data_IF_140679501277
#
_entry.id   IF_140679501277
#
_cell.length_a   1.000
_cell.length_b   1.000
_cell.length_c   1.000
_cell.angle_alpha   90.00
_cell.angle_beta   90.00
_cell.angle_gamma   90.00
#
_symmetry.space_group_name_H-M   'P 1'
#
loop_
_entity.id
_entity.type
_entity.pdbx_description
1 polymer ?
#
# COMPACT_ATOMS: atom_id res chain seq x y z
N UNK A 1 59.59 73.35 9.99
CA UNK A 1 61.08 71.88 10.67
C UNK A 1 62.17 72.39 10.15
N UNK A 2 63.12 72.40 10.28
CA UNK A 2 64.44 73.15 9.56
C UNK A 2 66.01 71.99 10.79
N UNK A 3 66.36 70.85 9.39
CA UNK A 3 67.16 70.15 9.87
C UNK A 3 68.79 70.72 9.28
N UNK A 4 69.56 70.58 9.70
CA UNK A 4 70.85 70.76 9.32
C UNK A 4 71.60 69.65 8.55
N UNK A 5 71.92 69.59 7.24
CA UNK A 5 72.26 68.88 6.79
C UNK A 5 73.81 69.02 6.16
N UNK A 6 74.74 68.02 5.52
CA UNK A 6 75.92 68.26 5.03
C UNK A 6 76.13 69.02 3.99
N UNK A 7 74.77 69.14 3.28
CA UNK A 7 74.94 70.22 2.23
C UNK A 7 74.09 71.41 2.59
N UNK A 8 73.94 72.00 3.75
CA UNK A 8 73.34 73.12 4.32
C UNK A 8 71.48 73.07 4.87
N UNK A 9 71.14 73.67 4.93
CA UNK A 9 69.77 73.56 5.57
C UNK A 9 68.23 72.99 4.85
N UNK A 10 68.30 72.01 5.10
CA UNK A 10 67.05 71.50 4.61
C UNK A 10 65.28 72.17 5.64
N UNK A 11 64.77 72.48 4.57
CA UNK A 11 63.52 73.02 5.29
C UNK A 11 62.40 72.36 4.86
N UNK A 12 61.77 71.70 5.99
CA UNK A 12 60.85 70.87 5.77
C UNK A 12 59.34 71.86 6.32
N UNK A 13 58.56 72.02 6.21
CA UNK A 13 57.02 72.33 6.12
C UNK A 13 56.27 71.40 6.28
N UNK A 14 55.54 71.04 7.20
CA UNK A 14 54.28 69.97 7.46
C UNK A 14 53.21 70.83 7.25
N UNK A 15 53.18 71.96 7.17
CA UNK A 15 51.61 72.53 6.62
C UNK A 15 51.52 72.61 5.15
N UNK A 16 52.82 72.46 4.27
CA UNK A 16 52.75 72.36 2.98
C UNK A 16 52.70 71.24 2.50
N UNK A 17 52.43 70.02 3.44
CA UNK A 17 51.76 68.81 2.91
C UNK A 17 49.98 68.71 2.36
N UNK A 18 49.93 68.69 1.09
CA UNK A 18 48.69 68.60 0.71
C UNK A 18 48.10 67.01 1.29
N UNK A 19 47.07 67.16 2.11
CA UNK A 19 46.99 65.92 2.47
C UNK A 19 46.28 65.15 1.53
N UNK A 20 46.98 64.21 0.38
CA UNK A 20 46.77 63.33 -0.43
C UNK A 20 45.91 62.21 0.00
N UNK A 21 44.60 62.08 0.53
CA UNK A 21 43.75 61.56 1.02
C UNK A 21 43.04 60.91 -0.17
N UNK A 22 43.86 60.17 -1.16
CA UNK A 22 43.49 59.98 -2.79
C UNK A 22 42.70 59.08 -2.36
N UNK A 23 41.30 58.99 -2.67
CA UNK A 23 39.76 58.53 -2.52
C UNK A 23 40.10 57.63 -3.79
N UNK A 24 40.31 56.00 -2.96
CA UNK A 24 40.19 55.11 -4.50
C UNK A 24 39.07 55.18 -5.02
N UNK A 25 39.36 53.77 -5.99
CA UNK A 25 37.88 53.67 -6.87
C UNK A 25 37.42 52.22 -6.63
N UNK A 26 36.49 52.30 -5.65
CA UNK A 26 36.17 50.77 -4.97
C UNK A 26 35.40 49.63 -6.58
N UNK A 27 35.91 48.59 -6.47
CA UNK A 27 35.39 47.84 -7.40
C UNK A 27 34.97 46.14 -6.63
N UNK A 28 34.17 46.09 -6.51
CA UNK A 28 33.94 44.41 -6.33
C UNK A 28 35.04 43.17 -7.45
N UNK A 29 35.28 42.70 -6.33
CA UNK A 29 36.60 41.18 -7.51
C UNK A 29 36.37 40.21 -7.27
N UNK A 30 35.49 39.35 -6.61
CA UNK A 30 34.87 37.88 -6.50
C UNK A 30 33.39 37.99 -5.59
N UNK A 31 32.86 37.38 -6.25
CA UNK A 31 31.63 36.64 -5.35
C UNK A 31 31.66 35.21 -5.51
N UNK A 32 31.03 34.70 -4.37
CA UNK A 32 31.45 33.26 -4.17
C UNK A 32 30.26 32.84 -3.15
N UNK A 33 29.30 32.09 -3.81
CA UNK A 33 28.49 31.36 -3.19
C UNK A 33 28.72 29.64 -2.74
N UNK A 34 28.21 29.68 -1.68
CA UNK A 34 28.80 28.42 -0.65
C UNK A 34 30.40 28.41 -0.63
N UNK A 35 30.71 27.67 -1.74
CA UNK A 35 32.17 26.61 -1.31
C UNK A 35 32.60 27.41 -3.44
N UNK A 36 31.75 27.88 -3.99
CA UNK A 36 32.32 27.99 -5.52
C UNK A 36 32.18 29.41 -5.64
N UNK A 37 33.19 29.93 -7.13
CA UNK A 37 33.68 31.21 -7.17
C UNK A 37 32.16 31.38 -8.70
N UNK A 38 31.47 32.42 -8.49
CA UNK A 38 30.66 32.87 -9.83
C UNK A 38 30.77 33.27 -10.61
N UNK A 39 31.06 32.59 -12.22
CA UNK A 39 31.70 33.74 -13.46
C UNK A 39 30.31 33.59 -13.79
N UNK A 40 29.78 34.56 -15.08
CA UNK A 40 28.93 34.65 -15.80
C UNK A 40 28.89 33.12 -16.97
N UNK A 41 29.81 32.73 -16.94
CA UNK A 41 30.18 31.07 -18.02
C UNK A 41 29.35 30.02 -17.06
N UNK A 42 29.81 30.16 -15.62
CA UNK A 42 29.04 29.17 -14.95
C UNK A 42 27.44 29.11 -14.36
N UNK A 43 27.66 30.10 -14.36
CA UNK A 43 26.03 30.69 -13.81
C UNK A 43 25.68 31.78 -14.24
N UNK A 44 25.17 31.71 -15.33
CA UNK A 44 24.43 33.56 -16.04
C UNK A 44 23.19 33.73 -14.90
N UNK A 45 22.42 32.60 -14.63
CA UNK A 45 21.16 33.04 -13.98
C UNK A 45 21.50 33.87 -12.76
N UNK A 46 22.85 33.68 -12.13
CA UNK A 46 23.10 34.92 -10.76
C UNK A 46 23.57 35.56 -11.42
N UNK A 47 24.49 35.70 -12.25
CA UNK A 47 25.39 37.06 -12.82
C UNK A 47 25.41 36.78 -14.12
N UNK A 48 25.01 37.80 -15.07
CA UNK A 48 25.42 38.10 -16.44
C UNK A 48 26.52 38.75 -17.16
N UNK A 49 27.10 39.47 -16.13
CA UNK A 49 28.68 40.31 -16.29
C UNK A 49 29.32 39.78 -15.12
N UNK A 50 30.96 40.04 -15.72
CA UNK A 50 31.83 39.95 -14.77
C UNK A 50 31.34 40.98 -13.56
N UNK A 51 31.92 40.15 -12.10
CA UNK A 51 31.40 41.05 -10.79
C UNK A 51 31.89 41.91 -10.69
N UNK A 52 33.31 42.93 -10.97
CA UNK A 52 33.99 43.88 -11.60
C UNK A 52 32.79 45.31 -11.85
N UNK A 53 32.07 44.63 -12.75
CA UNK A 53 31.26 45.64 -13.59
C UNK A 53 30.01 45.14 -13.60
N UNK A 54 29.38 44.42 -12.65
CA UNK A 54 27.91 43.86 -12.70
C UNK A 54 27.04 44.92 -11.31
N UNK A 55 25.86 45.10 -12.45
CA UNK A 55 25.03 45.99 -11.24
C UNK A 55 24.47 45.40 -10.34
N UNK A 56 23.98 43.90 -10.62
CA UNK A 56 22.90 43.27 -10.23
C UNK A 56 22.96 41.92 -9.94
N UNK A 57 23.16 41.18 -8.96
CA UNK A 57 23.29 39.75 -8.60
C UNK A 57 21.54 39.45 -8.42
N UNK A 58 21.15 38.28 -8.84
CA UNK A 58 19.63 36.82 -8.52
C UNK A 58 20.51 36.08 -8.12
N UNK A 59 19.49 35.96 -6.59
CA UNK A 59 20.18 34.66 -5.35
C UNK A 59 18.37 33.64 -5.70
N UNK A 60 18.94 32.64 -5.80
CA UNK A 60 17.75 31.69 -5.11
C UNK A 60 17.62 31.67 -3.44
N UNK A 61 16.80 31.52 -2.93
CA UNK A 61 16.57 31.51 -1.67
C UNK A 61 17.43 30.28 -0.55
N UNK A 62 18.00 29.24 -1.48
CA UNK A 62 19.39 28.46 -1.06
C UNK A 62 20.46 28.93 -1.36
N UNK A 63 20.78 29.96 -2.23
CA UNK A 63 22.25 30.00 -2.37
C UNK A 63 23.09 30.34 -1.47
N UNK A 64 22.84 30.61 -0.20
CA UNK A 64 23.41 31.06 0.66
C UNK A 64 23.93 29.96 1.43
N UNK A 65 25.53 30.40 2.48
CA UNK A 65 26.43 31.76 2.57
C UNK A 65 26.56 32.39 1.27
N UNK A 66 26.70 33.39 1.10
CA UNK A 66 27.39 34.53 -0.12
C UNK A 66 28.43 35.38 0.07
N UNK A 67 29.47 35.12 0.27
CA UNK A 67 30.79 35.73 0.51
C UNK A 67 31.03 37.19 -0.90
N UNK A 68 30.98 38.27 -0.93
CA UNK A 68 31.34 39.60 -1.62
C UNK A 68 32.79 39.97 -1.28
N UNK A 69 33.87 39.75 -2.02
CA UNK A 69 34.93 40.38 -2.39
C UNK A 69 35.16 41.69 -2.96
N UNK A 70 35.54 42.67 -2.08
CA UNK A 70 36.35 44.13 -3.03
C UNK A 70 37.69 44.61 -2.70
N UNK A 71 37.53 45.98 -3.64
CA UNK A 71 39.28 46.26 -3.21
C UNK A 71 38.95 47.62 -3.76
N UNK A 72 39.56 48.65 -2.75
CA UNK A 72 40.20 49.91 -2.95
C UNK A 72 41.20 49.96 -4.04
N UNK A 73 41.40 50.41 -5.12
CA UNK A 73 42.21 50.07 -6.26
C UNK A 73 43.82 51.28 -5.15
N UNK A 74 44.09 50.72 -4.62
CA UNK A 74 45.14 51.42 -4.05
C UNK A 74 46.49 50.69 -3.24
N UNK A 75 47.31 50.94 -4.01
CA UNK A 75 48.52 50.15 -4.03
C UNK A 75 49.82 50.96 -2.96
N UNK A 76 49.46 51.40 -1.69
CA UNK A 76 50.04 52.55 -1.36
C UNK A 76 50.49 51.29 0.03
N UNK A 77 52.16 51.04 0.51
CA UNK A 77 52.24 49.99 1.51
C UNK A 77 51.89 50.59 2.60
N UNK A 78 51.13 51.19 2.91
CA UNK A 78 50.51 51.93 4.62
C UNK A 78 49.22 52.51 4.14
N UNK A 79 48.11 52.40 3.19
CA UNK A 79 46.82 52.52 3.12
C UNK A 79 45.80 52.01 4.48
N UNK A 80 45.65 53.56 5.58
CA UNK A 80 45.23 53.35 6.35
C UNK A 80 43.29 53.64 5.85
N UNK A 81 43.09 52.39 4.80
CA UNK A 81 41.41 52.86 4.38
C UNK A 81 40.61 51.40 5.28
N UNK A 82 39.67 52.51 5.66
CA UNK A 82 38.73 50.98 6.43
C UNK A 82 37.34 51.36 5.63
N UNK A 83 36.70 49.86 5.79
CA UNK A 83 35.58 49.52 4.73
C UNK A 83 34.15 49.84 5.75
N UNK A 84 33.14 50.17 5.46
CA UNK A 84 31.74 50.33 6.09
C UNK A 84 30.95 49.70 4.62
N UNK A 85 29.75 49.32 5.26
CA UNK A 85 28.45 48.53 4.48
C UNK A 85 27.27 49.15 5.13
N UNK A 86 26.44 48.88 4.25
CA UNK A 86 25.14 49.21 4.42
C UNK A 86 24.24 48.48 3.76
N UNK A 87 23.39 47.45 4.05
CA UNK A 87 22.49 46.64 3.33
C UNK A 87 21.04 46.81 3.43
N UNK A 88 20.48 48.25 2.52
CA UNK A 88 19.54 48.54 2.57
C UNK A 88 18.43 47.82 2.05
N UNK A 89 16.94 47.61 2.41
CA UNK A 89 16.45 48.52 3.74
C UNK A 89 17.13 47.64 4.83
N UNK A 90 17.46 46.65 5.24
CA UNK A 90 17.42 46.30 6.72
C UNK A 90 18.52 47.15 8.14
N UNK A 91 19.37 47.67 7.05
CA UNK A 91 20.28 48.43 7.84
C UNK A 91 20.21 49.84 7.45
N UNK A 92 20.21 50.50 8.90
CA UNK A 92 19.92 52.05 8.72
C UNK A 92 21.30 52.90 9.66
N UNK A 93 21.94 52.20 9.82
CA UNK A 93 23.30 52.83 10.02
C UNK A 93 24.46 52.24 9.17
N UNK A 94 25.70 52.51 8.89
CA UNK A 94 26.70 51.66 8.58
C UNK A 94 27.57 51.03 9.47
N UNK A 95 27.99 49.74 8.89
CA UNK A 95 28.83 48.67 9.56
C UNK A 95 30.18 48.73 9.14
N UNK A 96 31.16 48.68 10.42
CA UNK A 96 32.32 48.41 9.99
C UNK A 96 32.79 47.29 9.41
N UNK A 97 33.78 47.20 8.49
CA UNK A 97 34.66 46.25 7.93
C UNK A 97 35.94 46.28 8.69
N UNK A 98 36.23 47.58 9.43
CA UNK A 98 37.65 47.89 9.56
C UNK A 98 38.51 47.62 8.24
N UNK A 99 39.50 46.97 8.51
CA UNK A 99 40.28 46.19 7.62
C UNK A 99 40.14 45.60 6.35
N UNK A 100 38.94 44.45 6.80
CA UNK A 100 38.45 43.67 6.17
C UNK A 100 37.87 43.96 4.46
N UNK A 101 38.53 43.33 3.40
CA UNK A 101 37.83 43.54 2.26
C UNK A 101 36.54 42.45 1.60
N UNK A 102 36.08 42.05 2.44
CA UNK A 102 34.93 40.75 1.98
C UNK A 102 33.31 41.19 3.28
N UNK A 103 32.93 40.53 2.85
CA UNK A 103 31.11 40.46 3.53
C UNK A 103 30.96 39.30 3.36
N UNK A 104 30.47 38.51 4.09
CA UNK A 104 29.54 37.70 4.26
C UNK A 104 28.17 37.51 4.94
N UNK A 105 27.28 37.14 3.57
CA UNK A 105 25.75 37.24 3.89
C UNK A 105 25.61 35.69 4.17
N UNK A 106 24.52 35.50 5.23
CA UNK A 106 24.95 34.78 5.77
C UNK A 106 23.34 33.94 5.54
N UNK A 107 21.86 34.67 5.17
CA UNK A 107 21.04 34.67 4.68
C UNK A 107 20.04 35.79 4.21
N UNK A 108 18.98 35.97 3.82
CA UNK A 108 18.42 37.18 3.03
C UNK A 108 17.12 36.49 2.68
N UNK A 109 15.88 37.52 3.37
CA UNK A 109 14.77 37.07 3.15
C UNK A 109 14.77 37.29 1.53
N UNK A 110 13.45 36.78 0.88
CA UNK A 110 13.38 36.94 -0.47
C UNK A 110 12.34 38.55 -0.87
N UNK A 111 13.08 39.20 -0.90
CA UNK A 111 13.17 40.45 -1.18
C UNK A 111 14.62 41.41 -2.47
N UNK A 112 13.87 42.17 -3.02
CA UNK A 112 15.57 43.54 -3.39
C UNK A 112 15.64 43.65 -2.31
N UNK A 113 17.70 43.95 -2.34
CA UNK A 113 18.16 44.23 -1.68
C UNK A 113 19.49 45.12 -2.09
N UNK A 114 19.90 46.51 -1.91
CA UNK A 114 20.98 47.24 -2.24
C UNK A 114 22.26 47.06 -1.22
N UNK A 115 23.07 46.58 -1.73
CA UNK A 115 24.38 46.46 -0.66
C UNK A 115 25.37 48.03 -1.58
N UNK A 116 25.37 48.81 -0.18
CA UNK A 116 26.61 49.50 -0.26
C UNK A 116 27.72 49.82 0.19
N UNK A 117 28.98 49.82 -0.30
CA UNK A 117 29.65 49.76 0.17
C UNK A 117 30.99 50.78 -0.10
N UNK A 118 31.53 51.37 1.13
CA UNK A 118 32.10 52.58 1.31
C UNK A 118 33.68 52.86 2.17
N UNK A 119 34.87 53.38 1.26
CA UNK A 119 35.79 53.92 2.01
C UNK A 119 35.92 54.64 2.74
N UNK A 120 36.65 54.20 4.58
CA UNK A 120 36.73 55.73 5.32
C UNK A 120 38.52 55.90 5.55
N UNK A 121 38.86 57.05 5.32
CA UNK A 121 40.22 57.45 5.81
C UNK A 121 40.20 57.79 6.99
N UNK A 122 40.63 58.31 8.21
CA UNK A 122 41.05 59.05 9.14
C UNK A 122 39.90 59.23 9.67
N UNK A 123 39.30 58.47 10.00
CA UNK A 123 37.73 59.02 10.56
C UNK A 123 36.48 59.62 9.56
N UNK A 124 37.19 59.60 8.44
CA UNK A 124 35.85 60.72 7.39
C UNK A 124 35.58 59.32 6.21
N UNK A 125 34.35 59.46 5.98
CA UNK A 125 33.83 58.36 4.77
C UNK A 125 34.29 59.48 3.52
N UNK A 126 35.01 58.79 2.39
CA UNK A 126 34.99 59.38 1.18
C UNK A 126 33.81 60.20 0.45
N UNK A 127 33.88 61.19 0.07
CA UNK A 127 32.94 62.38 -0.81
C UNK A 127 32.77 61.43 -2.10
N UNK A 128 33.04 60.34 -2.06
CA UNK A 128 32.76 59.58 -3.73
C UNK A 128 31.06 58.57 -3.06
N UNK A 129 30.66 58.58 -4.19
CA UNK A 129 29.06 57.72 -4.20
C UNK A 129 29.75 56.05 -3.68
N UNK A 130 29.23 55.82 -3.15
CA UNK A 130 29.09 54.23 -2.28
C UNK A 130 29.05 53.29 -3.64
N UNK A 131 29.78 52.03 -3.27
CA UNK A 131 30.02 51.25 -4.34
C UNK A 131 28.67 50.48 -4.71
N UNK A 132 27.61 50.34 -5.29
CA UNK A 132 26.56 49.52 -4.99
C UNK A 132 26.42 48.44 -5.78
N UNK A 133 25.81 47.32 -5.03
CA UNK A 133 25.13 45.85 -5.69
C UNK A 133 23.80 45.42 -5.78
N UNK A 134 23.38 45.36 -6.41
CA UNK A 134 21.43 45.29 -6.05
C UNK A 134 21.34 43.35 -6.00
N UNK A 135 20.47 43.28 -5.22
CA UNK A 135 20.76 41.95 -4.87
C UNK A 135 19.25 41.75 -4.72
N UNK A 136 18.60 40.92 -5.57
CA UNK A 136 17.65 40.17 -5.61
C UNK A 136 17.63 39.00 -5.48
N UNK A 137 16.22 38.30 -4.13
CA UNK A 137 16.45 37.08 -3.71
C UNK A 137 15.32 36.49 -4.03
N UNK A 138 15.40 35.34 -4.83
CA UNK A 138 13.95 34.97 -5.31
C UNK A 138 13.07 33.84 -4.04
N UNK A 139 11.93 33.85 -4.31
CA UNK A 139 10.50 32.89 -3.33
C UNK A 139 11.40 31.59 -3.57
N UNK A 140 11.13 30.96 -2.27
CA UNK A 140 11.29 29.25 -2.80
C UNK A 140 10.44 28.47 -3.17
N UNK A 141 10.32 28.20 -4.06
CA UNK A 141 9.52 27.39 -5.20
C UNK A 141 8.23 26.43 -4.61
N UNK A 142 7.90 26.08 -3.27
CA UNK A 142 7.23 25.61 -2.39
C UNK A 142 6.17 26.21 -1.79
N UNK A 143 6.43 27.89 -1.96
CA UNK A 143 5.61 28.60 -1.44
C UNK A 143 4.58 29.44 -3.13
N UNK A 144 4.86 28.66 -4.21
CA UNK A 144 4.32 29.10 -5.15
C UNK A 144 3.01 29.25 -5.52
N UNK A 145 2.27 29.86 -6.72
CA UNK A 145 0.92 29.34 -6.78
C UNK A 145 0.56 28.15 -7.25
N UNK A 146 1.38 27.65 -7.80
CA UNK A 146 1.16 26.73 -8.71
C UNK A 146 1.51 25.10 -7.54
N UNK A 147 2.23 25.68 -6.95
CA UNK A 147 2.55 24.49 -5.53
C UNK A 147 0.96 24.43 -4.75
N UNK A 148 0.21 25.63 -4.19
CA UNK A 148 -0.82 25.83 -3.53
C UNK A 148 -2.20 24.81 -4.59
N UNK A 149 -1.82 24.93 -5.33
CA UNK A 149 -2.90 24.27 -6.24
C UNK A 149 -2.60 22.75 -6.69
N UNK A 150 -1.21 22.18 -6.52
CA UNK A 150 -0.73 20.78 -6.80
C UNK A 150 -1.38 20.44 -5.27
N UNK A 151 -1.00 21.26 -4.26
CA UNK A 151 -1.68 20.71 -2.92
C UNK A 151 -3.12 20.81 -2.72
N UNK A 152 -3.71 21.41 -3.36
CA UNK A 152 -5.24 21.16 -3.39
C UNK A 152 -5.69 19.83 -4.01
N UNK A 153 -4.67 19.81 -5.35
CA UNK A 153 -5.40 18.37 -6.39
C UNK A 153 -5.11 17.27 -5.40
N UNK A 154 -4.04 17.20 -4.69
CA UNK A 154 -3.42 15.75 -3.98
C UNK A 154 -4.67 15.96 -2.96
N UNK A 155 -4.79 16.62 -2.17
CA UNK A 155 -6.16 16.75 -1.08
C UNK A 155 -7.16 15.79 -1.71
N UNK A 156 -7.64 16.87 -2.48
CA UNK A 156 -9.11 16.48 -3.30
C UNK A 156 -8.66 14.73 -3.69
N UNK A 157 -7.86 14.63 -4.25
CA UNK A 157 -7.17 12.83 -4.82
C UNK A 157 -7.50 12.28 -3.79
N UNK A 158 -6.70 12.50 -2.82
CA UNK A 158 -6.93 11.73 -1.43
C UNK A 158 -8.36 11.87 -0.84
N UNK A 159 -8.82 12.58 -0.46
CA UNK A 159 -10.45 12.86 -0.29
C UNK A 159 -11.10 12.08 -1.12
N UNK A 160 -11.14 12.08 -2.32
CA UNK A 160 -11.70 11.56 -3.52
C UNK A 160 -11.32 9.52 -3.31
N UNK A 161 -9.63 8.83 -3.29
CA UNK A 161 -9.61 7.86 -2.98
C UNK A 161 -10.36 6.96 -1.95
N UNK A 162 -10.84 8.15 -0.80
CA UNK A 162 -11.11 7.60 0.71
C UNK A 162 -12.48 7.13 0.08
N UNK A 163 -13.36 8.37 -0.07
CA UNK A 163 -14.53 8.07 -0.56
C UNK A 163 -14.92 6.90 -1.39
N UNK A 164 -13.96 6.57 -2.36
CA UNK A 164 -14.48 5.58 -3.66
C UNK A 164 -14.24 4.28 -2.37
N UNK A 165 -13.28 4.19 -1.64
CA UNK A 165 -13.11 2.91 -0.93
C UNK A 165 -13.95 2.60 0.09
N UNK A 166 -14.92 3.69 0.68
CA UNK A 166 -15.62 3.75 1.57
C UNK A 166 -17.03 2.72 1.07
N UNK A 167 -17.19 3.95 -0.50
CA UNK A 167 -18.45 3.38 -1.20
C UNK A 167 -18.45 1.49 -1.90
N UNK A 168 -17.18 1.15 -1.92
CA UNK A 168 -16.84 -0.04 -2.53
C UNK A 168 -17.33 -1.05 -1.39
N UNK A 169 -16.76 -0.78 0.09
CA UNK A 169 -17.31 -1.70 1.31
C UNK A 169 -18.27 -1.79 1.35
N UNK A 170 -19.23 -0.68 1.13
CA UNK A 170 -20.68 -0.50 1.52
C UNK A 170 -21.45 -1.69 0.79
N UNK A 171 -21.01 -1.10 -0.97
CA UNK A 171 -21.44 -1.93 -1.88
C UNK A 171 -21.00 -3.37 -1.68
N UNK A 172 -20.10 -4.30 -1.16
CA UNK A 172 -19.68 -5.26 -0.80
C UNK A 172 -20.29 -5.50 0.34
N UNK A 173 -20.64 -5.11 1.44
CA UNK A 173 -21.60 -5.78 2.43
C UNK A 173 -22.85 -5.90 1.85
N UNK A 174 -23.29 -4.72 1.25
CA UNK A 174 -24.83 -5.36 1.11
C UNK A 174 -24.89 -6.35 0.10
N UNK A 175 -24.18 -6.77 -0.76
CA UNK A 175 -24.06 -7.90 -2.02
C UNK A 175 -23.43 -8.85 -1.34
N UNK A 176 -22.95 -9.30 -0.23
CA UNK A 176 -22.67 -10.32 0.87
C UNK A 176 -23.62 -10.49 1.07
N UNK A 177 -24.52 -9.55 2.24
CA UNK A 177 -25.48 -9.66 2.69
C UNK A 177 -26.85 -10.26 2.14
N UNK A 178 -27.40 -10.00 0.51
CA UNK A 178 -28.09 -10.31 0.06
C UNK A 178 -27.77 -11.94 -0.76
N UNK A 179 -26.52 -12.19 -1.25
CA UNK A 179 -26.19 -13.39 -1.11
C UNK A 179 -26.84 -14.46 0.04
N UNK A 180 -26.25 -13.83 1.33
CA UNK A 180 -26.57 -14.82 2.16
C UNK A 180 -27.76 -15.08 2.61
N UNK A 181 -28.72 -14.03 2.54
CA UNK A 181 -30.15 -14.14 2.74
C UNK A 181 -30.95 -14.77 1.37
N UNK A 182 -30.60 -14.65 0.33
CA UNK A 182 -30.26 -15.95 -1.12
C UNK A 182 -30.50 -17.10 -0.69
N UNK A 183 -29.13 -17.42 0.32
CA UNK A 183 -28.99 -18.94 0.38
C UNK A 183 -29.34 -19.31 1.59
N UNK A 184 -29.70 -18.64 2.70
CA UNK A 184 -30.96 -19.01 4.00
C UNK A 184 -32.22 -19.18 3.73
N UNK A 185 -32.67 -18.58 2.25
CA UNK A 185 -34.06 -18.89 1.71
C UNK A 185 -34.29 -20.02 1.20
N UNK A 186 -33.01 -20.27 0.24
CA UNK A 186 -32.82 -21.34 -0.73
C UNK A 186 -33.33 -22.61 0.62
N UNK A 187 -32.19 -22.27 1.36
CA UNK A 187 -32.17 -23.93 2.22
C UNK A 187 -33.43 -24.16 3.06
N UNK A 188 -34.40 -23.03 3.17
CA UNK A 188 -35.13 -23.13 4.39
C UNK A 188 -36.68 -23.98 3.07
N UNK A 189 -36.69 -23.11 1.73
CA UNK A 189 -37.24 -23.52 1.07
C UNK A 189 -37.31 -25.48 0.48
N UNK A 190 -36.56 -25.65 0.28
CA UNK A 190 -35.53 -27.31 0.31
C UNK A 190 -36.36 -27.70 1.28
N UNK A 191 -35.82 -27.40 2.77
CA UNK A 191 -36.35 -28.01 4.20
C UNK A 191 -37.88 -27.92 4.33
N UNK A 192 -38.42 -26.95 4.30
CA UNK A 192 -40.04 -27.07 4.59
C UNK A 192 -40.73 -28.37 3.17
N UNK A 193 -40.45 -27.69 1.77
CA UNK A 193 -40.84 -28.66 0.51
C UNK A 193 -40.47 -30.28 0.76
N UNK A 194 -39.35 -30.60 1.25
CA UNK A 194 -38.83 -32.18 1.87
C UNK A 194 -40.02 -32.59 2.67
N UNK A 195 -39.98 -31.67 3.87
CA UNK A 195 -41.01 -31.95 5.03
C UNK A 195 -42.65 -32.00 4.81
N UNK A 196 -42.77 -31.30 3.45
CA UNK A 196 -44.67 -31.19 3.12
C UNK A 196 -44.55 -33.02 2.14
N UNK A 197 -43.83 -33.30 1.37
CA UNK A 197 -43.48 -34.28 0.77
C UNK A 197 -43.38 -35.72 1.33
N UNK A 198 -42.27 -35.73 2.48
CA UNK A 198 -42.27 -37.04 3.26
C UNK A 198 -43.50 -37.37 3.65
N UNK A 199 -44.35 -36.31 4.29
CA UNK A 199 -45.02 -36.92 4.83
C UNK A 199 -46.75 -37.88 3.91
N UNK A 200 -47.38 -36.77 3.19
CA UNK A 200 -47.88 -37.80 2.40
C UNK A 200 -47.82 -39.14 1.60
N UNK A 201 -46.30 -39.01 1.49
CA UNK A 201 -45.55 -40.35 0.65
C UNK A 201 -45.51 -41.23 1.95
N UNK A 202 -45.07 -40.62 3.31
CA UNK A 202 -45.10 -42.05 4.08
C UNK A 202 -46.92 -42.16 4.75
N UNK A 203 -47.47 -41.75 4.55
CA UNK A 203 -48.81 -41.92 4.42
C UNK A 203 -49.48 -43.08 3.22
N UNK A 204 -49.14 -42.46 1.81
CA UNK A 204 -49.32 -43.58 0.88
C UNK A 204 -48.77 -44.98 0.74
N UNK A 205 -47.55 -44.78 1.20
CA UNK A 205 -46.53 -45.81 1.52
C UNK A 205 -47.44 -47.21 2.43
N UNK A 206 -47.64 -46.28 3.41
CA UNK A 206 -48.51 -47.39 4.17
C UNK A 206 -49.95 -47.92 4.14
N UNK A 207 -50.79 -46.47 3.23
CA UNK A 207 -52.12 -47.64 2.74
C UNK A 207 -51.46 -48.73 1.70
N UNK A 208 -50.70 -48.28 0.93
CA UNK A 208 -50.05 -49.95 -0.26
C UNK A 208 -49.25 -51.03 0.92
N UNK A 209 -49.19 -51.13 2.06
CA UNK A 209 -48.76 -52.40 2.99
C UNK A 209 -50.22 -52.74 2.99
N UNK A 210 -50.73 -51.67 3.57
CA UNK A 210 -52.27 -52.44 4.00
C UNK A 210 -52.80 -53.04 3.17
N UNK A 211 -52.97 -52.79 1.68
CA UNK A 211 -53.36 -52.89 0.50
C UNK A 211 -53.04 -54.79 0.18
N UNK A 212 -51.76 -54.04 -0.04
CA UNK A 212 -51.08 -56.24 -0.58
C UNK A 212 -51.28 -56.83 0.73
N UNK A 213 -51.59 -56.41 1.82
CA UNK A 213 -51.92 -57.50 2.84
C UNK A 213 -53.50 -57.75 2.79
N UNK A 214 -54.14 -57.43 1.83
CA UNK A 214 -55.39 -57.58 1.60
C UNK A 214 -56.05 -58.37 0.72
N UNK A 215 -55.31 -57.78 -0.67
CA UNK A 215 -55.52 -58.57 -1.92
C UNK A 215 -54.33 -59.35 -2.35
N UNK A 216 -53.80 -59.87 -1.73
CA UNK A 216 -51.98 -60.66 -1.88
C UNK A 216 -52.83 -62.22 -2.87
N UNK A 217 -54.17 -62.43 -3.28
CA UNK A 217 -53.97 -63.73 -3.80
C UNK A 217 -54.98 -62.83 -5.46
N UNK A 218 -54.71 -61.62 -5.92
CA UNK A 218 -54.78 -61.32 -7.33
C UNK A 218 -53.14 -60.23 -8.00
N UNK A 219 -52.65 -61.53 -8.74
CA UNK A 219 -51.38 -61.45 -9.58
C UNK A 219 -51.11 -59.74 -10.06
N UNK A 220 -52.64 -59.32 -10.50
CA UNK A 220 -52.49 -57.96 -11.20
C UNK A 220 -52.40 -57.32 -10.49
N UNK A 221 -53.27 -56.96 -9.23
CA UNK A 221 -52.80 -56.07 -8.40
C UNK A 221 -51.81 -55.96 -7.55
N UNK A 222 -51.68 -56.97 -6.96
CA UNK A 222 -50.07 -57.15 -6.39
C UNK A 222 -48.99 -56.50 -7.06
N UNK A 223 -48.95 -56.74 -8.21
CA UNK A 223 -48.23 -56.47 -9.02
C UNK A 223 -47.92 -54.64 -9.43
N UNK A 224 -48.81 -54.58 -9.57
CA UNK A 224 -49.32 -52.74 -9.50
C UNK A 224 -49.28 -51.65 -8.20
N UNK A 225 -49.57 -52.94 -7.10
CA UNK A 225 -49.10 -52.28 -5.82
C UNK A 225 -47.57 -52.04 -5.30
N UNK A 226 -46.83 -53.61 -5.80
CA UNK A 226 -45.26 -53.44 -5.39
C UNK A 226 -45.02 -52.39 -6.29
N UNK A 227 -45.20 -52.05 -7.68
CA UNK A 227 -44.80 -51.02 -8.25
C UNK A 227 -44.95 -49.42 -7.74
N UNK A 228 -46.23 -49.08 -7.12
CA UNK A 228 -46.77 -47.70 -6.65
C UNK A 228 -46.01 -47.83 -5.25
N UNK A 229 -45.44 -49.01 -4.35
CA UNK A 229 -44.56 -49.05 -3.45
C UNK A 229 -43.18 -48.51 -3.75
N UNK A 230 -42.66 -49.50 -4.49
CA UNK A 230 -41.27 -48.83 -4.76
C UNK A 230 -40.99 -47.58 -5.37
N UNK A 231 -41.94 -47.14 -6.48
CA UNK A 231 -41.92 -45.61 -7.07
C UNK A 231 -41.88 -44.58 -5.31
N UNK A 232 -42.86 -44.47 -4.55
CA UNK A 232 -43.17 -44.36 -3.72
C UNK A 232 -41.78 -43.99 -2.19
N UNK A 233 -41.42 -45.29 -2.34
CA UNK A 233 -39.85 -45.91 -1.59
C UNK A 233 -38.71 -44.97 -2.18
N UNK A 234 -38.86 -45.01 -3.68
CA UNK A 234 -37.37 -44.09 -4.23
C UNK A 234 -37.71 -42.34 -4.35
N UNK A 235 -38.73 -41.72 -4.25
CA UNK A 235 -39.12 -40.64 -4.20
C UNK A 235 -38.79 -40.11 -2.71
N UNK A 236 -39.38 -40.42 -1.53
CA UNK A 236 -39.13 -40.61 -0.36
C UNK A 236 -37.63 -40.46 -0.11
N UNK A 237 -36.89 -41.43 -0.47
CA UNK A 237 -34.96 -41.47 -0.40
C UNK A 237 -34.65 -39.99 -1.27
N UNK A 238 -35.40 -40.03 -2.49
CA UNK A 238 -34.33 -38.61 -3.13
C UNK A 238 -34.96 -37.70 -2.46
N UNK A 239 -35.99 -36.97 -1.70
CA UNK A 239 -36.21 -35.96 -0.50
C UNK A 239 -35.43 -36.27 0.35
N UNK A 240 -35.53 -37.24 0.87
CA UNK A 240 -34.35 -37.31 2.16
C UNK A 240 -32.62 -37.18 1.49
N UNK A 241 -32.26 -37.22 0.41
CA UNK A 241 -30.99 -36.93 -0.17
C UNK A 241 -30.73 -35.41 -0.01
N UNK A 242 -32.11 -35.11 -0.82
CA UNK A 242 -32.01 -33.54 -0.56
C UNK A 242 -32.04 -32.50 0.51
N UNK A 243 -32.74 -32.95 1.76
CA UNK A 243 -32.34 -32.72 2.96
C UNK A 243 -31.12 -33.14 3.81
N UNK A 244 -30.76 -33.87 3.74
CA UNK A 244 -29.04 -34.07 3.72
C UNK A 244 -28.35 -33.07 3.33
N UNK A 245 -28.44 -33.33 2.32
CA UNK A 245 -27.90 -31.94 0.96
C UNK A 245 -27.61 -30.46 1.54
N UNK A 246 -29.02 -29.78 1.85
CA UNK A 246 -29.33 -28.63 2.55
C UNK A 246 -28.62 -28.70 3.96
N UNK A 247 -28.52 -29.69 4.68
CA UNK A 247 -28.03 -29.49 6.12
C UNK A 247 -26.40 -29.38 6.04
N UNK A 248 -26.11 -30.05 4.87
CA UNK A 248 -24.36 -29.74 4.87
C UNK A 248 -24.22 -28.70 4.24
N UNK A 249 -24.92 -28.14 3.72
CA UNK A 249 -24.34 -26.84 2.94
C UNK A 249 -24.83 -25.26 4.25
N UNK A 250 -25.28 -25.97 5.14
CA UNK A 250 -25.70 -25.02 6.40
C UNK A 250 -24.47 -25.27 7.12
N UNK A 251 -23.30 -26.78 7.17
CA UNK A 251 -22.26 -26.95 7.85
C UNK A 251 -23.19 -27.66 9.86
N UNK A 252 -24.31 -28.02 9.25
CA UNK A 252 -25.23 -28.56 10.32
C UNK A 252 -25.24 -29.61 10.97
N UNK A 253 -24.57 -30.70 10.08
CA UNK A 253 -24.11 -31.96 10.13
C UNK A 253 -23.39 -32.13 11.07
N UNK A 254 -23.65 -32.88 12.35
CA UNK A 254 -22.97 -33.29 13.32
C UNK A 254 -22.73 -34.02 13.49
N UNK A 255 -20.93 -35.06 13.80
CA UNK A 255 -20.70 -36.39 13.58
C UNK A 255 -21.02 -36.93 14.86
N UNK A 256 -21.12 -37.72 14.86
CA UNK A 256 -21.81 -38.88 16.00
C UNK A 256 -20.47 -39.69 16.27
N UNK A 257 -19.39 -39.67 16.78
CA UNK A 257 -18.18 -40.28 16.56
C UNK A 257 -18.43 -41.23 17.68
N UNK A 258 -18.18 -42.78 17.58
CA UNK A 258 -17.60 -43.76 18.32
C UNK A 258 -16.40 -44.74 18.57
N UNK A 259 -15.65 -45.14 19.04
CA UNK A 259 -14.84 -45.67 19.30
C UNK A 259 -14.93 -47.37 18.69
N UNK A 260 -14.62 -47.36 17.94
CA UNK A 260 -14.61 -49.28 17.69
C UNK A 260 -14.07 -49.69 16.56
N UNK A 261 -14.09 -51.17 16.44
CA UNK A 261 -13.83 -51.59 15.37
C UNK A 261 -14.16 -51.65 13.85
N UNK A 262 -13.41 -50.87 12.94
CA UNK A 262 -14.08 -50.71 11.59
C UNK A 262 -14.23 -51.93 11.11
N UNK A 263 -13.05 -52.61 11.02
CA UNK A 263 -13.17 -53.63 10.09
C UNK A 263 -13.96 -54.88 10.02
N UNK A 264 -14.26 -55.49 10.83
CA UNK A 264 -15.60 -55.90 11.23
C UNK A 264 -17.09 -55.34 10.98
N UNK A 265 -17.23 -53.97 10.86
CA UNK A 265 -18.08 -53.06 10.38
C UNK A 265 -18.73 -53.07 9.34
N UNK A 266 -17.10 -52.68 8.27
CA UNK A 266 -16.96 -52.59 6.57
C UNK A 266 -17.44 -53.91 6.72
N UNK A 267 -16.54 -55.63 6.91
CA UNK A 267 -16.80 -56.36 6.34
C UNK A 267 -18.40 -57.38 6.54
N UNK A 268 -19.16 -56.61 7.66
CA UNK A 268 -20.51 -57.05 8.03
C UNK A 268 -21.60 -56.30 7.09
N UNK A 269 -20.63 -55.19 6.70
CA UNK A 269 -21.89 -54.31 5.65
C UNK A 269 -21.71 -54.53 4.62
N UNK A 270 -20.18 -54.55 4.11
CA UNK A 270 -20.66 -55.66 2.48
C UNK A 270 -21.25 -56.80 2.43
N UNK A 271 -20.79 -57.85 3.14
CA UNK A 271 -21.38 -59.34 3.75
C UNK A 271 -22.93 -58.87 3.55
N UNK A 272 -24.06 -57.64 3.73
CA UNK A 272 -25.33 -57.79 3.40
C UNK A 272 -25.90 -57.75 2.05
N UNK A 273 -24.42 -57.13 1.08
CA UNK A 273 -24.74 -56.76 -0.28
C UNK A 273 -24.64 -58.62 -1.27
N UNK A 274 -24.23 -59.37 -0.99
CA UNK A 274 -23.95 -60.50 -1.34
C UNK A 274 -24.89 -61.05 -1.81
N UNK A 275 -26.04 -60.84 -1.48
CA UNK A 275 -27.77 -61.64 -2.35
C UNK A 275 -28.05 -60.64 -3.41
N UNK A 276 -27.80 -59.09 -3.40
CA UNK A 276 -27.90 -58.62 -4.39
C UNK A 276 -27.11 -58.49 -5.69
N UNK A 277 -25.25 -58.72 -5.10
CA UNK A 277 -24.36 -59.09 -6.27
C UNK A 277 -24.51 -60.17 -6.99
N UNK A 278 -25.08 -61.31 -6.33
CA UNK A 278 -25.11 -62.34 -6.65
C UNK A 278 -26.94 -62.49 -7.88
N UNK A 279 -27.53 -61.82 -7.54
CA UNK A 279 -28.59 -61.42 -8.50
C UNK A 279 -28.54 -60.40 -10.05
N UNK A 280 -27.25 -59.68 -9.34
CA UNK A 280 -26.45 -59.37 -10.96
C UNK A 280 -25.20 -59.92 -11.43
N UNK A 281 -25.10 -60.99 -10.92
CA UNK A 281 -23.89 -62.19 -11.46
C UNK A 281 -22.80 -61.02 -11.19
N UNK A 282 -22.69 -60.12 -10.47
CA UNK A 282 -21.34 -59.93 -10.10
C UNK A 282 -20.47 -60.31 -8.72
N UNK A 283 -18.77 -60.50 -8.64
CA UNK A 283 -18.31 -60.90 -7.89
C UNK A 283 -18.15 -59.91 -6.58
N UNK A 284 -19.00 -59.56 -5.44
CA UNK A 284 -18.41 -58.94 -4.71
C UNK A 284 -17.28 -59.23 -3.76
N UNK A 285 -16.09 -58.52 -3.30
CA UNK A 285 -15.02 -59.20 -2.56
C UNK A 285 -14.50 -58.02 -1.70
N UNK A 286 -14.36 -58.82 -0.36
CA UNK A 286 -14.29 -57.74 0.82
C UNK A 286 -12.52 -57.93 1.31
N UNK A 287 -11.57 -57.24 0.84
CA UNK A 287 -9.96 -57.26 1.25
C UNK A 287 -9.92 -56.39 2.24
N UNK A 288 -8.63 -56.28 3.25
CA UNK A 288 -8.33 -55.67 4.03
C UNK A 288 -6.61 -56.17 4.64
N UNK A 289 -5.71 -55.19 4.59
CA UNK A 289 -4.20 -55.43 5.13
C UNK A 289 -4.35 -55.97 6.53
N UNK A 290 -5.22 -55.26 7.45
CA UNK A 290 -5.09 -55.38 8.59
C UNK A 290 -6.29 -56.01 9.57
N UNK A 291 -6.19 -56.96 10.47
CA UNK A 291 -7.61 -57.36 10.87
C UNK A 291 -8.39 -56.68 11.25
N UNK A 292 -8.02 -56.14 12.51
CA UNK A 292 -8.27 -54.75 13.31
C UNK A 292 -8.18 -53.65 13.49
N UNK A 293 -8.98 -52.71 13.20
CA UNK A 293 -8.31 -51.36 13.40
C UNK A 293 -9.60 -50.61 14.34
N UNK A 294 -9.51 -50.57 15.12
CA UNK A 294 -10.05 -49.36 16.58
C UNK A 294 -10.04 -47.68 16.02
N UNK A 295 -10.83 -47.24 15.74
CA UNK A 295 -10.90 -45.69 15.36
C UNK A 295 -12.42 -45.14 15.65
N UNK A 296 -12.03 -43.85 15.89
CA UNK A 296 -13.34 -42.96 16.16
C UNK A 296 -13.85 -42.94 14.91
N UNK A 297 -15.33 -43.16 14.38
CA UNK A 297 -16.24 -43.09 13.17
C UNK A 297 -17.60 -43.13 13.89
N UNK A 298 -18.62 -42.79 12.58
CA UNK A 298 -19.65 -42.44 13.23
C UNK A 298 -20.33 -43.72 11.97
N UNK A 299 -20.83 -44.99 12.71
CA UNK A 299 -21.14 -45.85 12.16
C UNK A 299 -22.63 -45.33 11.05
N UNK A 300 -23.33 -44.78 11.37
CA UNK A 300 -24.65 -44.35 10.71
C UNK A 300 -24.10 -43.64 9.18
N UNK A 301 -22.93 -42.57 9.67
CA UNK A 301 -22.28 -42.02 7.95
C UNK A 301 -21.52 -43.13 6.88
N UNK A 302 -20.86 -43.91 7.24
CA UNK A 302 -20.07 -44.92 6.93
C UNK A 302 -20.78 -45.71 6.46
N UNK A 303 -22.05 -46.26 6.93
CA UNK A 303 -23.37 -47.05 6.62
C UNK A 303 -23.71 -46.37 5.17
N UNK A 304 -24.49 -45.12 5.33
CA UNK A 304 -25.01 -44.04 4.41
C UNK A 304 -24.05 -44.20 2.56
N UNK A 305 -22.20 -44.04 2.98
CA UNK A 305 -21.18 -43.75 2.75
C UNK A 305 -21.46 -45.01 1.70
N UNK A 306 -20.50 -46.17 2.27
CA UNK A 306 -20.48 -47.34 1.56
C UNK A 306 -21.74 -47.92 0.94
N UNK A 307 -22.72 -47.99 1.62
CA UNK A 307 -24.26 -48.20 0.62
C UNK A 307 -24.29 -47.59 -0.36
N UNK A 308 -23.84 -46.55 -0.43
CA UNK A 308 -24.27 -45.72 -1.84
C UNK A 308 -23.38 -46.19 -3.11
N UNK A 309 -21.67 -46.12 -1.93
CA UNK A 309 -20.65 -46.82 -3.23
C UNK A 309 -20.97 -48.30 -3.85
N UNK A 310 -21.24 -48.70 -2.73
CA UNK A 310 -21.22 -50.36 -3.48
C UNK A 310 -22.72 -50.73 -3.93
N UNK A 311 -24.07 -49.74 -3.61
CA UNK A 311 -25.21 -49.95 -4.31
C UNK A 311 -25.04 -49.71 -6.03
N UNK A 312 -23.84 -48.77 -6.01
CA UNK A 312 -23.70 -48.22 -7.58
C UNK A 312 -22.13 -48.68 -7.91
N UNK A 313 -21.78 -49.22 -7.66
CA UNK A 313 -20.67 -50.05 -7.75
C UNK A 313 -21.33 -51.34 -8.55
N UNK A 314 -22.73 -52.23 -8.05
CA UNK A 314 -23.18 -53.24 -8.42
C UNK A 314 -24.19 -53.19 -9.41
N UNK A 315 -24.91 -51.72 -9.60
CA UNK A 315 -26.02 -51.14 -10.73
C UNK A 315 -25.23 -51.05 -12.04
N UNK A 316 -24.09 -50.61 -11.84
CA UNK A 316 -23.39 -50.61 -13.36
C UNK A 316 -22.08 -51.12 -13.87
N UNK A 317 -22.05 -52.12 -12.98
CA UNK A 317 -21.17 -53.16 -13.33
C UNK A 317 -21.80 -53.96 -14.19
N UNK A 318 -21.14 -54.61 -15.00
CA UNK A 318 -21.38 -55.39 -15.85
C UNK A 318 -21.39 -56.91 -15.34
N UNK A 319 -22.36 -57.76 -16.06
CA UNK A 319 -22.24 -59.26 -15.54
C UNK A 319 -20.88 -60.18 -15.33
N UNK A 320 -20.73 -60.75 -14.48
CA UNK A 320 -19.47 -61.86 -14.26
C UNK A 320 -18.28 -61.08 -13.87
N UNK A 321 -18.35 -59.40 -14.01
CA UNK A 321 -17.18 -58.38 -13.35
C UNK A 321 -16.97 -59.03 -12.04
N UNK A 322 -16.20 -57.79 -10.73
CA UNK A 322 -15.97 -58.18 -9.76
C UNK A 322 -15.77 -56.59 -9.18
N UNK A 323 -16.43 -56.43 -7.80
CA UNK A 323 -16.01 -55.36 -7.16
C UNK A 323 -15.46 -55.41 -5.89
N UNK A 324 -14.23 -54.84 -5.79
CA UNK A 324 -13.62 -55.01 -4.34
C UNK A 324 -13.36 -54.17 -3.61
N UNK A 325 -13.65 -54.26 -2.11
CA UNK A 325 -13.98 -53.24 -1.48
C UNK A 325 -12.36 -53.72 -0.45
N UNK A 326 -11.60 -52.91 -0.38
CA UNK A 326 -10.06 -52.87 0.02
C UNK A 326 -9.81 -52.21 1.35
N UNK A 327 -9.42 -52.26 2.12
CA UNK A 327 -8.99 -51.57 3.25
C UNK A 327 -7.32 -51.48 3.24
N UNK A 328 -6.59 -50.60 3.19
CA UNK A 328 -5.37 -50.42 3.27
C UNK A 328 -4.77 -49.17 4.12
N UNK A 329 -3.49 -49.83 5.08
CA UNK A 329 -3.54 -48.74 5.66
C UNK A 329 -1.50 -47.74 5.04
N UNK A 330 -1.74 -46.70 4.79
CA UNK A 330 -0.94 -45.32 4.15
C UNK A 330 0.02 -45.04 5.20
N UNK A 331 1.06 -45.76 5.62
CA UNK A 331 2.03 -45.28 5.87
C UNK A 331 3.10 -44.14 5.36
N UNK A 332 1.66 -43.14 5.27
CA UNK A 332 2.43 -41.50 5.06
C UNK A 332 2.18 -40.58 6.96
N UNK A 333 3.70 -40.71 6.88
CA UNK A 333 4.22 -39.06 7.84
C UNK A 333 6.09 -40.26 8.52
#
# INVERSE_FOLDING_TARGET
MYFGGINGLNIFNPKRIKELDIEGQLKFTNLKIKDYYVSPTLLNSVINTSIVNAKSVFLNYDDFPVNLSFSALDFRPNSNINYVYKLLPDDKEWNSLDTKNSIQLLNLSSKSYTLQIQGKSRNNLWQKPPLELKISVSPPWYKSNLAYLAYLLLFLSVVFAFYRISLQRQIAGQESKRLKDLDDLKTRFITNITHEFRTPLTVILGYLSNLKERFSEKDQVNTALNTIEQNSNNLLHLVNQMLDLAKLEQGKITLNTTQSDIIPYVKHLVNSFSSIAQEQSVTLKFESEIDTLKMDFDAEKIRQILTNLISNALKFSFENSQVTIAIETFSQF
#
